data_IF_191941846761
#
_entry.id   IF_191941846761
#
_cell.length_a   1.000
_cell.length_b   1.000
_cell.length_c   1.000
_cell.angle_alpha   90.00
_cell.angle_beta   90.00
_cell.angle_gamma   90.00
#
_symmetry.space_group_name_H-M   'P 1'
#
loop_
_entity.id
_entity.type
_entity.pdbx_description
1 polymer ?
#
# COMPACT_ATOMS: atom_id res chain seq x y z
N UNK A 1 13.72 13.64 29.50
CA UNK A 1 13.87 12.19 28.70
C UNK A 1 13.27 12.55 26.98
N UNK A 2 14.97 11.63 26.42
CA UNK A 2 14.93 11.68 25.01
C UNK A 2 13.09 12.00 24.33
N UNK A 3 13.13 12.26 23.94
CA UNK A 3 11.84 12.79 23.00
C UNK A 3 12.12 12.06 21.40
N UNK A 4 11.35 10.91 21.40
CA UNK A 4 11.74 9.60 20.56
C UNK A 4 10.98 10.40 19.12
N UNK A 5 11.85 11.53 18.25
CA UNK A 5 11.28 12.12 16.58
C UNK A 5 11.19 10.80 15.85
N UNK A 6 9.84 11.06 15.20
CA UNK A 6 9.71 9.91 13.83
C UNK A 6 10.97 9.96 12.82
N UNK A 7 11.44 8.89 12.39
CA UNK A 7 12.42 9.22 11.61
C UNK A 7 12.15 7.61 10.68
N UNK A 8 11.68 8.45 9.54
CA UNK A 8 11.11 7.53 8.15
C UNK A 8 12.24 7.03 7.75
N UNK A 9 13.30 7.39 7.80
CA UNK A 9 14.56 6.60 6.72
C UNK A 9 14.70 5.26 8.27
N UNK A 10 14.80 5.25 8.81
CA UNK A 10 14.93 3.98 9.79
C UNK A 10 13.28 3.18 9.72
N UNK A 11 12.08 3.49 9.83
CA UNK A 11 11.09 3.08 10.15
C UNK A 11 10.20 2.64 9.02
N UNK A 12 10.27 3.39 7.83
CA UNK A 12 9.60 3.11 6.48
C UNK A 12 9.90 1.60 6.10
N UNK A 13 11.46 2.23 5.73
CA UNK A 13 12.30 0.32 5.00
C UNK A 13 12.01 -0.70 5.83
N UNK A 14 11.99 -0.63 7.00
CA UNK A 14 11.93 -2.08 8.30
C UNK A 14 10.57 -2.65 8.06
N UNK A 15 9.48 -1.45 8.07
CA UNK A 15 8.18 -2.37 7.87
C UNK A 15 7.87 -2.80 6.21
N UNK A 16 8.61 -2.08 5.13
CA UNK A 16 8.39 -2.23 3.90
C UNK A 16 9.01 -3.71 3.87
N UNK A 17 10.28 -3.90 4.79
CA UNK A 17 11.05 -5.82 4.02
C UNK A 17 10.03 -6.34 5.15
N UNK A 18 8.91 -6.60 6.24
CA UNK A 18 8.04 -7.38 7.05
C UNK A 18 7.01 -7.31 6.04
N UNK A 19 6.60 -6.74 5.32
CA UNK A 19 5.60 -6.91 4.67
C UNK A 19 5.63 -7.67 3.45
N UNK A 20 6.96 -7.70 2.55
CA UNK A 20 7.38 -8.20 1.85
C UNK A 20 7.90 -9.43 2.24
N UNK A 21 8.50 -9.90 3.28
CA UNK A 21 9.01 -11.47 3.87
C UNK A 21 7.40 -12.53 3.93
N UNK A 22 6.30 -11.23 4.79
CA UNK A 22 5.08 -12.22 5.55
C UNK A 22 4.01 -12.16 4.01
N UNK A 23 4.63 -11.25 2.50
CA UNK A 23 3.49 -11.76 1.67
C UNK A 23 2.59 -11.16 1.50
N UNK A 24 2.24 -9.87 2.42
CA UNK A 24 0.97 -9.13 3.30
C UNK A 24 0.43 -8.78 1.56
N UNK A 25 0.47 -8.47 0.74
CA UNK A 25 0.04 -7.87 -0.77
C UNK A 25 -0.89 -9.19 -1.38
N UNK A 26 -0.30 -10.07 -1.09
CA UNK A 26 -0.57 -11.61 -2.14
C UNK A 26 -1.88 -12.12 -0.86
N UNK A 27 -2.88 -12.09 -2.42
CA UNK A 27 -4.60 -12.31 -2.08
C UNK A 27 -5.17 -13.85 -2.70
N UNK A 28 -5.37 -14.82 -1.68
CA UNK A 28 -6.13 -16.21 -2.00
C UNK A 28 -7.01 -15.78 -3.60
N UNK A 29 -7.21 -16.53 -4.36
CA UNK A 29 -8.23 -17.03 -5.14
C UNK A 29 -9.44 -17.93 -4.69
N UNK A 30 -9.01 -17.88 -3.41
CA UNK A 30 -10.38 -19.19 -2.62
C UNK A 30 -11.25 -17.84 -2.27
N UNK A 31 -12.83 -18.93 -2.69
CA UNK A 31 -13.72 -18.00 -2.39
C UNK A 31 -14.25 -18.39 -0.51
N UNK A 32 -13.96 -16.80 0.24
CA UNK A 32 -14.55 -17.07 1.87
C UNK A 32 -15.99 -16.21 1.75
N UNK A 33 -17.19 -16.99 1.96
CA UNK A 33 -18.13 -16.24 2.35
C UNK A 33 -18.22 -14.83 2.90
N UNK A 34 -17.07 -15.27 4.60
CA UNK A 34 -16.91 -13.83 5.68
C UNK A 34 -16.37 -13.05 4.98
N UNK A 35 -15.54 -12.91 3.98
CA UNK A 35 -14.78 -11.88 3.42
C UNK A 35 -14.95 -11.76 2.42
N UNK A 36 -15.99 -10.64 1.45
CA UNK A 36 -16.51 -10.46 0.44
C UNK A 36 -15.13 -9.48 -0.40
N UNK A 37 -14.97 -10.18 -1.28
CA UNK A 37 -14.01 -9.80 -2.36
C UNK A 37 -14.14 -8.77 -2.94
N UNK A 38 -13.04 -7.65 -3.00
CA UNK A 38 -12.71 -6.40 -3.41
C UNK A 38 -11.93 -6.16 -4.64
N UNK A 39 -11.92 -5.68 -5.55
CA UNK A 39 -11.22 -5.03 -6.69
C UNK A 39 -11.36 -3.84 -6.70
N UNK A 40 -10.08 -3.21 -6.48
CA UNK A 40 -10.10 -1.66 -6.76
C UNK A 40 -8.27 -1.23 -7.72
N UNK A 41 -9.13 -0.24 -8.10
CA UNK A 41 -8.24 -0.21 -9.46
C UNK A 41 -8.57 1.22 -9.63
N UNK A 42 -6.24 1.05 -10.03
CA UNK A 42 -6.27 2.98 -10.32
C UNK A 42 -5.63 2.68 -12.26
N UNK A 43 -5.33 3.82 -12.65
CA UNK A 43 -4.72 3.49 -13.94
C UNK A 43 -3.50 3.75 -13.51
N UNK A 44 -2.70 2.83 -14.53
CA UNK A 44 -1.17 2.89 -14.71
C UNK A 44 -1.02 3.81 -15.10
N UNK A 45 0.52 4.55 -14.93
CA UNK A 45 0.91 5.84 -15.59
C UNK A 45 1.56 5.57 -17.15
N UNK A 46 1.86 6.43 -17.49
CA UNK A 46 2.38 6.39 -18.93
C UNK A 46 4.10 7.11 -18.53
N UNK A 47 4.82 5.86 -18.91
CA UNK A 47 5.94 5.78 -18.81
C UNK A 47 7.39 6.96 -18.93
N UNK A 48 6.64 8.25 -19.48
CA UNK A 48 7.22 9.16 -20.02
C UNK A 48 7.80 10.14 -19.11
N UNK A 49 7.98 9.64 -17.62
CA UNK A 49 8.65 10.72 -16.76
C UNK A 49 8.83 10.17 -15.55
N UNK A 50 9.07 10.56 -14.42
CA UNK A 50 9.08 10.39 -13.25
C UNK A 50 7.40 10.59 -12.35
N UNK A 51 7.03 9.66 -11.46
CA UNK A 51 5.57 10.41 -11.04
C UNK A 51 5.78 11.40 -9.95
N UNK A 52 5.38 12.33 -10.03
CA UNK A 52 4.65 13.49 -9.32
C UNK A 52 3.72 13.55 -8.02
N UNK A 53 3.75 14.68 -7.59
CA UNK A 53 2.55 14.40 -5.77
C UNK A 53 1.02 13.89 -6.71
N UNK A 54 0.53 14.63 -7.81
CA UNK A 54 -0.17 14.27 -8.70
C UNK A 54 -0.47 12.77 -8.90
N UNK A 55 0.39 11.98 -8.86
CA UNK A 55 0.14 10.39 -8.95
C UNK A 55 0.25 9.88 -7.37
N UNK A 56 0.69 10.16 -6.56
CA UNK A 56 0.62 9.94 -5.70
C UNK A 56 -0.67 10.21 -5.04
N UNK A 57 -1.57 11.36 -5.30
CA UNK A 57 -2.88 11.42 -4.57
C UNK A 57 -3.68 10.35 -5.45
N UNK A 58 -3.37 9.94 -6.20
CA UNK A 58 -4.36 8.50 -7.00
C UNK A 58 -4.09 7.63 -6.52
N UNK A 59 -2.82 6.95 -5.94
CA UNK A 59 -2.01 5.79 -5.79
C UNK A 59 -3.03 5.96 -3.99
N UNK A 60 -2.42 6.87 -3.57
CA UNK A 60 -2.75 6.78 -1.82
C UNK A 60 -4.45 6.69 -1.60
N UNK A 61 -5.30 7.18 -2.33
CA UNK A 61 -6.35 6.82 -2.16
C UNK A 61 -7.09 5.88 -2.83
N UNK A 62 -6.26 5.33 -3.79
CA UNK A 62 -6.92 3.62 -4.11
C UNK A 62 -6.22 2.64 -3.18
N UNK A 63 -4.96 2.98 -2.31
CA UNK A 63 -4.47 2.65 -1.40
C UNK A 63 -5.50 1.87 0.21
N UNK A 64 -5.52 3.18 0.19
CA UNK A 64 -6.57 3.50 1.18
C UNK A 64 -7.68 2.72 0.95
N UNK A 65 -8.49 2.75 0.12
CA UNK A 65 -9.62 1.87 -0.17
C UNK A 65 -9.40 0.97 -0.22
N UNK A 66 -8.49 0.18 -0.73
CA UNK A 66 -7.88 -1.20 -0.87
C UNK A 66 -7.87 -1.63 0.56
N UNK A 67 -6.96 -0.58 1.39
CA UNK A 67 -6.85 -1.20 2.88
C UNK A 67 -8.28 -1.34 3.76
N UNK A 68 -9.30 -0.41 3.11
CA UNK A 68 -10.51 -0.42 3.88
C UNK A 68 -11.67 -1.75 4.04
N UNK A 69 -11.31 -2.25 2.49
CA UNK A 69 -11.82 -3.26 2.35
C UNK A 69 -10.92 -4.89 2.80
N UNK A 70 -9.94 -4.54 3.22
CA UNK A 70 -8.93 -6.02 3.03
C UNK A 70 -10.00 -6.71 5.11
#
# INVERSE_FOLDING_TARGET
MAERRYDAHEIEPRWQRVWAEERTWEVSNEIDPAHPKSYVLVMLPYPSGEPHIGHLKVYSVGDAVAHFHR
#
